data_IF_640784146418
#
_entry.id   IF_640784146418
#
_cell.length_a   1.000
_cell.length_b   1.000
_cell.length_c   1.000
_cell.angle_alpha   90.00
_cell.angle_beta   90.00
_cell.angle_gamma   90.00
#
_symmetry.space_group_name_H-M   'P 1'
#
loop_
_entity.id
_entity.type
_entity.pdbx_description
1 polymer ?
#
# COMPACT_ATOMS: atom_id res chain seq x y z
N UNK A 1 -6.93 9.74 7.51
CA UNK A 1 -6.29 8.85 7.32
C UNK A 1 -4.56 8.98 6.57
N UNK A 2 -4.45 9.93 6.00
CA UNK A 2 -3.10 9.92 5.15
C UNK A 2 -2.27 10.02 6.38
N UNK A 3 -2.58 11.32 7.57
CA UNK A 3 -1.65 11.34 8.34
C UNK A 3 -1.45 9.81 8.98
N UNK A 4 -2.09 9.23 9.81
CA UNK A 4 -2.15 7.57 9.83
C UNK A 4 -0.66 7.20 8.93
N UNK A 5 -1.39 6.99 7.73
CA UNK A 5 -0.15 6.37 7.05
C UNK A 5 1.15 6.80 7.00
N UNK A 6 1.65 8.55 7.22
CA UNK A 6 2.67 9.07 7.63
C UNK A 6 3.40 7.89 9.25
N UNK A 7 2.65 8.03 9.85
CA UNK A 7 2.71 7.93 11.39
C UNK A 7 3.27 6.41 11.37
N UNK A 8 2.59 5.32 10.78
CA UNK A 8 3.25 3.99 10.33
C UNK A 8 4.66 4.04 10.01
N UNK A 9 4.64 4.62 8.72
CA UNK A 9 6.51 5.00 7.93
C UNK A 9 6.94 5.25 9.08
N UNK A 10 6.75 6.35 9.84
CA UNK A 10 7.75 6.96 10.57
C UNK A 10 7.91 6.46 11.48
N UNK A 11 7.03 5.36 12.04
CA UNK A 11 7.36 4.64 13.77
C UNK A 11 8.31 3.13 13.32
N UNK A 12 7.70 2.90 11.88
CA UNK A 12 9.27 1.88 10.92
C UNK A 12 10.39 2.35 10.68
N UNK A 13 10.75 3.23 10.58
CA UNK A 13 11.96 4.50 10.17
C UNK A 13 12.69 4.45 11.10
N UNK A 14 11.70 4.90 12.54
CA UNK A 14 12.63 5.06 13.40
C UNK A 14 13.08 3.79 14.60
N UNK A 15 14.50 3.99 15.04
CA UNK A 15 15.01 3.11 16.12
C UNK A 15 14.36 3.20 17.56
N UNK A 16 15.06 4.83 17.86
CA UNK A 16 14.58 5.50 19.09
C UNK A 16 13.36 5.08 19.60
N UNK A 17 12.97 4.31 20.62
CA UNK A 17 11.90 4.32 21.63
C UNK A 17 11.05 6.02 21.86
N UNK A 18 12.11 6.83 22.59
CA UNK A 18 11.97 7.54 22.93
C UNK A 18 11.28 8.64 21.65
N UNK A 19 11.47 8.70 20.46
CA UNK A 19 11.65 9.15 19.14
C UNK A 19 9.96 8.91 19.09
N UNK A 20 9.77 7.46 19.15
CA UNK A 20 8.29 6.51 18.93
C UNK A 20 7.42 7.38 19.75
N UNK A 21 7.57 7.50 20.80
CA UNK A 21 6.54 8.22 22.24
C UNK A 21 6.59 9.08 21.50
N UNK A 22 7.38 10.15 20.88
CA UNK A 22 7.27 11.55 21.15
C UNK A 22 6.68 11.74 19.09
N UNK A 23 6.48 11.34 18.63
CA UNK A 23 5.47 10.95 17.07
C UNK A 23 4.19 10.36 17.42
N UNK A 24 3.87 9.40 18.57
CA UNK A 24 2.97 8.91 18.68
C UNK A 24 2.01 10.65 19.34
N UNK A 25 2.74 10.35 20.68
CA UNK A 25 1.99 11.91 21.03
C UNK A 25 1.24 12.62 20.52
N UNK A 26 2.63 13.62 19.55
CA UNK A 26 2.32 14.60 18.77
C UNK A 26 0.70 14.07 17.54
N UNK A 27 0.81 12.85 17.13
CA UNK A 27 -0.07 12.33 16.53
C UNK A 27 -1.76 12.22 16.86
N UNK A 28 -1.60 11.60 18.11
CA UNK A 28 -2.53 11.54 19.25
C UNK A 28 -3.57 13.25 19.71
N UNK A 29 -2.52 13.88 19.68
CA UNK A 29 -3.36 15.53 20.13
C UNK A 29 -3.46 16.30 19.25
N UNK A 30 -2.93 16.00 17.47
CA UNK A 30 -3.90 16.90 16.74
C UNK A 30 -4.70 15.97 15.86
N UNK A 31 -4.47 14.96 16.14
CA UNK A 31 -5.50 13.81 15.09
C UNK A 31 -7.11 14.25 15.76
N UNK A 32 -8.00 14.57 15.11
CA UNK A 32 -9.15 14.76 15.33
C UNK A 32 -10.15 13.33 15.61
N UNK A 33 -11.38 13.02 15.66
CA UNK A 33 -12.02 11.99 16.00
C UNK A 33 -12.42 12.07 14.74
N UNK A 34 -12.66 10.66 14.24
CA UNK A 34 -12.92 9.20 14.53
C UNK A 34 -11.61 8.67 14.23
N UNK A 35 -10.96 9.65 13.38
CA UNK A 35 -9.55 9.01 12.89
C UNK A 35 -8.63 8.98 13.92
N UNK A 36 -8.63 9.75 14.98
CA UNK A 36 -7.42 8.78 16.57
C UNK A 36 -8.13 7.56 16.84
N UNK A 37 -9.44 7.63 17.00
CA UNK A 37 -9.84 6.19 17.30
C UNK A 37 -10.03 4.82 16.38
N UNK A 38 -9.69 5.16 15.02
CA UNK A 38 -9.83 4.04 14.56
C UNK A 38 -7.64 4.11 14.53
N UNK A 39 -6.92 4.82 14.52
CA UNK A 39 -5.23 4.31 14.56
C UNK A 39 -5.50 4.00 15.95
N UNK A 40 -5.61 4.37 17.49
CA UNK A 40 -5.47 3.63 18.42
C UNK A 40 -5.97 2.18 18.41
N UNK A 41 -7.21 1.69 17.63
CA UNK A 41 -7.69 0.31 17.58
C UNK A 41 -6.54 -0.54 16.39
N UNK A 42 -5.90 0.48 15.46
CA UNK A 42 -5.33 -0.43 14.61
C UNK A 42 -3.56 -0.81 15.03
N UNK A 43 -3.18 0.20 15.72
CA UNK A 43 -1.67 0.07 16.52
C UNK A 43 -1.76 -0.82 17.83
N UNK A 44 -3.33 -0.96 18.28
CA UNK A 44 -3.37 -1.66 19.52
C UNK A 44 -4.37 -3.43 18.93
N UNK A 45 -4.23 -3.55 17.89
CA UNK A 45 -5.13 -5.03 17.24
C UNK A 45 -6.37 -4.87 17.93
N UNK A 46 -7.10 -4.09 18.13
CA UNK A 46 -8.40 -4.11 18.76
C UNK A 46 -9.26 -3.37 17.51
N UNK A 47 -8.76 -2.83 16.59
CA UNK A 47 -9.55 -2.56 15.12
C UNK A 47 -10.43 -3.52 14.52
N UNK A 48 -11.54 -3.92 15.16
CA UNK A 48 -13.00 -4.38 14.13
C UNK A 48 -13.45 -3.67 13.39
N UNK A 49 -12.96 -3.52 12.23
CA UNK A 49 -14.78 -2.92 11.36
C UNK A 49 -15.32 -4.25 10.55
N UNK A 50 -15.97 -4.09 10.98
CA UNK A 50 -17.01 -5.00 10.37
C UNK A 50 -17.52 -5.02 8.92
N UNK A 51 -17.41 -5.89 8.38
CA UNK A 51 -17.87 -6.06 7.03
C UNK A 51 -16.72 -6.13 6.26
N UNK A 52 -15.44 -5.97 6.03
CA UNK A 52 -13.82 -5.91 5.34
C UNK A 52 -13.33 -7.27 5.93
N UNK A 53 -13.61 -8.20 5.38
CA UNK A 53 -13.04 -9.51 4.79
C UNK A 53 -11.80 -9.58 3.51
N UNK A 54 -10.91 -9.94 4.30
CA UNK A 54 -9.65 -10.32 3.07
C UNK A 54 -10.14 -11.08 1.48
N UNK A 55 -11.36 -11.40 1.97
CA UNK A 55 -11.97 -11.72 0.64
C UNK A 55 -12.37 -10.64 -0.29
N UNK A 56 -13.38 -9.90 0.34
CA UNK A 56 -13.35 -8.17 0.25
C UNK A 56 -12.57 -7.71 -0.88
N UNK A 57 -11.41 -7.26 -0.71
CA UNK A 57 -9.88 -6.97 -1.05
C UNK A 57 -10.18 -7.98 -2.54
N UNK A 58 -9.38 -9.11 -2.33
CA UNK A 58 -9.45 -9.48 -3.28
C UNK A 58 -10.72 -9.47 -4.45
N UNK A 59 -11.78 -9.69 -4.36
CA UNK A 59 -13.21 -9.23 -4.95
C UNK A 59 -12.77 -7.20 -5.38
N UNK A 60 -12.59 -6.68 -4.60
CA UNK A 60 -12.27 -5.18 -5.28
C UNK A 60 -10.94 -4.79 -6.34
N UNK A 61 -10.16 -5.88 -6.27
CA UNK A 61 -8.91 -5.95 -6.85
C UNK A 61 -9.12 -7.01 -8.23
N UNK A 62 -9.90 -7.99 -8.31
CA UNK A 62 -10.32 -8.63 -9.51
C UNK A 62 -11.50 -8.14 -10.42
N UNK A 63 -12.01 -7.18 -9.58
CA UNK A 63 -12.94 -5.44 -10.45
C UNK A 63 -11.83 -5.07 -11.51
N UNK A 64 -10.70 -4.93 -11.24
CA UNK A 64 -10.04 -3.63 -11.65
C UNK A 64 -8.64 -4.53 -12.32
N UNK A 65 -8.33 -5.57 -11.87
CA UNK A 65 -7.02 -6.17 -12.94
C UNK A 65 -7.92 -7.10 -13.48
N UNK A 66 -7.39 -8.16 -14.51
CA UNK A 66 -7.35 -9.26 -14.75
C UNK A 66 -6.71 -10.32 -13.42
N UNK A 67 -7.56 -11.50 -13.33
CA UNK A 67 -6.88 -12.50 -12.26
C UNK A 67 -5.79 -13.21 -12.26
N UNK A 68 -5.35 -13.41 -13.52
CA UNK A 68 -3.90 -14.12 -14.00
C UNK A 68 -2.77 -13.46 -13.41
N UNK A 69 -2.96 -12.18 -14.21
CA UNK A 69 -1.85 -10.61 -14.19
C UNK A 69 -1.78 -10.45 -12.37
N UNK A 70 -3.14 -10.53 -11.44
CA UNK A 70 -2.97 -10.39 -10.32
C UNK A 70 -2.26 -11.62 -9.65
N UNK A 71 -2.37 -12.87 -9.84
CA UNK A 71 -1.60 -13.86 -9.10
C UNK A 71 0.00 -13.91 -9.68
N UNK A 72 0.07 -13.61 -10.77
CA UNK A 72 1.83 -13.46 -10.92
C UNK A 72 2.05 -12.34 -10.47
N UNK A 73 1.63 -10.88 -9.84
CA UNK A 73 1.92 -9.69 -9.07
C UNK A 73 2.01 -10.73 -7.92
N UNK A 74 1.14 -11.09 -7.37
CA UNK A 74 1.32 -11.50 -6.23
C UNK A 74 2.23 -12.54 -5.68
N UNK A 75 2.76 -13.43 -6.44
CA UNK A 75 3.76 -14.17 -6.60
C UNK A 75 5.23 -13.50 -7.05
N UNK A 76 5.34 -12.84 -7.28
CA UNK A 76 6.60 -11.55 -7.63
C UNK A 76 6.62 -10.75 -6.56
N UNK A 77 5.90 -10.42 -5.68
CA UNK A 77 5.98 -9.66 -4.63
C UNK A 77 5.78 -10.19 -3.27
N UNK A 78 4.97 -10.88 -2.99
CA UNK A 78 4.49 -12.15 -1.97
C UNK A 78 3.81 -11.80 -0.72
N UNK A 79 3.74 -10.38 -0.71
CA UNK A 79 2.57 -9.84 0.14
C UNK A 79 1.20 -9.24 -0.27
N UNK A 80 -0.03 -9.37 0.11
CA UNK A 80 -1.49 -8.60 -0.70
C UNK A 80 -1.47 -7.26 -0.44
N UNK A 81 -1.39 -7.00 0.80
CA UNK A 81 -1.14 -5.17 0.68
C UNK A 81 -0.56 -4.72 0.00
N UNK A 82 1.55 -5.02 0.21
CA UNK A 82 2.04 -4.54 -0.89
C UNK A 82 1.24 -4.91 -2.46
N UNK A 83 0.54 -6.19 -2.85
CA UNK A 83 0.40 -6.04 -4.34
C UNK A 83 -0.42 -5.37 -4.45
N UNK A 84 -1.57 -5.20 -3.72
CA UNK A 84 -2.95 -4.11 -4.07
C UNK A 84 -2.47 -2.82 -4.20
N UNK A 85 -1.60 -2.22 -2.88
CA UNK A 85 -0.79 -0.87 -2.87
C UNK A 85 0.03 -0.49 -3.99
N UNK A 86 0.56 -1.71 -5.09
CA UNK A 86 1.35 -1.07 -6.07
C UNK A 86 0.50 -1.14 -7.45
N UNK A 87 -0.67 -1.65 -7.45
CA UNK A 87 -1.70 -1.81 -8.39
C UNK A 87 -2.68 -0.67 -8.53
N UNK A 88 -2.89 -0.05 -7.32
CA UNK A 88 -3.90 1.32 -6.94
C UNK A 88 -3.28 2.15 -7.36
N UNK A 89 -4.37 2.86 -8.30
CA UNK A 89 -4.11 4.13 -9.06
C UNK A 89 -3.70 5.15 -8.69
N UNK A 90 -2.89 6.04 -9.25
CA UNK A 90 -2.03 6.82 -8.72
C UNK A 90 -2.69 8.52 -8.52
N UNK A 91 -3.82 8.39 -7.42
CA UNK A 91 -3.73 9.70 -6.51
C UNK A 91 -2.97 9.17 -5.36
N UNK A 92 -1.87 9.00 -4.63
CA UNK A 92 -1.27 8.60 -3.55
C UNK A 92 0.24 9.53 -3.85
N UNK A 93 0.84 10.70 -3.03
CA UNK A 93 1.55 11.62 -3.03
C UNK A 93 2.71 10.80 -3.03
N UNK A 94 2.81 9.53 -2.63
CA UNK A 94 4.00 8.68 -2.34
C UNK A 94 4.88 8.42 -3.22
N UNK A 95 3.89 8.47 -4.66
CA UNK A 95 4.88 7.97 -5.74
C UNK A 95 5.68 8.45 -6.47
N UNK A 96 6.19 10.23 -6.02
CA UNK A 96 7.14 11.07 -6.60
C UNK A 96 8.35 10.18 -6.81
N UNK A 97 9.23 9.30 -6.18
CA UNK A 97 10.15 8.49 -5.77
C UNK A 97 9.85 7.37 -6.47
N UNK A 98 9.43 6.90 -6.70
CA UNK A 98 8.83 5.59 -7.78
C UNK A 98 8.66 5.99 -9.28
N UNK A 99 8.67 7.25 -9.60
CA UNK A 99 8.83 7.77 -11.08
C UNK A 99 10.18 7.49 -11.37
N UNK A 100 10.59 8.31 -10.51
CA UNK A 100 12.51 8.53 -10.32
C UNK A 100 12.90 6.75 -11.28
N UNK A 101 12.77 5.95 -10.21
CA UNK A 101 13.11 4.26 -10.49
C UNK A 101 12.46 3.73 -11.63
N UNK A 102 11.19 4.06 -11.60
CA UNK A 102 10.31 3.73 -12.93
C UNK A 102 10.74 4.17 -14.67
N UNK A 103 11.75 5.06 -14.77
CA UNK A 103 12.23 5.91 -15.66
C UNK A 103 13.46 5.30 -15.80
N UNK A 104 14.25 4.55 -15.03
CA UNK A 104 15.39 4.32 -14.60
C UNK A 104 15.46 2.60 -15.08
N UNK A 105 14.36 2.20 -15.26
CA UNK A 105 13.95 0.64 -15.46
C UNK A 105 14.13 0.74 -17.24
N UNK A 106 15.13 -0.12 -17.78
CA UNK A 106 15.10 -0.15 -19.41
C UNK A 106 13.93 -0.92 -19.76
N UNK A 107 13.01 0.40 -20.91
CA UNK A 107 11.79 -0.41 -21.37
C UNK A 107 12.36 -1.39 -21.98
N UNK A 108 11.29 -2.49 -21.61
CA UNK A 108 11.48 -4.05 -21.58
C UNK A 108 10.93 -3.91 -22.97
N UNK A 109 11.89 -4.73 -23.89
CA UNK A 109 11.22 -5.03 -25.56
C UNK A 109 10.52 -5.69 -25.29
N UNK A 110 9.26 -4.79 -26.25
CA UNK A 110 7.75 -5.92 -26.41
C UNK A 110 8.61 -6.56 -27.32
N UNK A 111 8.37 -7.87 -27.80
CA UNK A 111 8.59 -9.16 -28.15
C UNK A 111 7.66 -9.06 -29.64
N UNK A 112 8.89 -8.35 -30.04
CA UNK A 112 8.03 -8.43 -31.85
C UNK A 112 7.14 -9.34 -32.43
N UNK A 113 5.89 -9.28 -31.86
CA UNK A 113 5.48 -10.15 -33.36
C UNK A 113 5.71 -9.88 -34.35
N UNK A 114 6.84 -10.11 -35.24
CA UNK A 114 6.95 -10.49 -36.52
C UNK A 114 6.77 -12.07 -36.94
N UNK A 115 5.47 -12.02 -37.54
CA UNK A 115 4.83 -13.25 -38.40
C UNK A 115 5.33 -14.48 -38.10
N UNK A 116 4.02 -15.48 -37.52
CA UNK A 116 4.09 -16.94 -37.60
C UNK A 116 3.12 -16.94 -38.42
N UNK A 117 2.77 -16.89 -39.38
CA UNK A 117 1.95 -17.15 -40.69
C UNK A 117 2.86 -16.88 -41.52
N UNK A 118 3.69 -17.93 -42.14
CA UNK A 118 3.46 -18.58 -43.33
C UNK A 118 4.37 -19.87 -42.87
#
# INVERSE_FOLDING_TARGET
MKRFSQLLVTLILKTSRNDKISVLSEYFKYTPDPDRGYALGALTGTLSIPGIKPSLLRTLVAERIDQELFNLSYDYVGDLAETVSLIWPDTAPYKENYQALRNSFPKWREPQRQNFLR
#
